data_IF_715400185669
#
_entry.id   IF_715400185669
#
_cell.length_a   1.000
_cell.length_b   1.000
_cell.length_c   1.000
_cell.angle_alpha   90.00
_cell.angle_beta   90.00
_cell.angle_gamma   90.00
#
_symmetry.space_group_name_H-M   'P 1'
#
loop_
_entity.id
_entity.type
_entity.pdbx_description
1 polymer ?
#
# COMPACT_ATOMS: atom_id res chain seq x y z
N UNK A 1 -1.46 -201.89 -39.82
CA UNK A 1 -2.36 -202.39 -41.31
C UNK A 1 -2.69 -201.28 -42.14
N UNK A 2 -2.26 -202.57 -43.38
CA UNK A 2 -2.89 -202.14 -45.06
C UNK A 2 -3.35 -200.61 -45.37
N UNK A 3 -2.36 -200.79 -46.51
CA UNK A 3 -2.82 -199.92 -47.59
C UNK A 3 -3.46 -198.27 -47.83
N UNK A 4 -2.78 -197.46 -48.85
CA UNK A 4 -2.09 -197.41 -50.16
C UNK A 4 -1.12 -196.34 -50.50
N UNK A 5 0.08 -196.20 -49.84
CA UNK A 5 1.30 -195.57 -50.58
C UNK A 5 0.96 -194.21 -51.55
N UNK A 6 -0.51 -193.54 -51.96
CA UNK A 6 -0.35 -192.53 -52.66
C UNK A 6 -0.71 -191.03 -52.09
N UNK A 7 -0.60 -190.49 -51.10
CA UNK A 7 -0.86 -189.59 -50.26
C UNK A 7 0.69 -188.95 -49.41
N UNK A 8 1.54 -189.63 -49.45
CA UNK A 8 3.04 -189.09 -48.85
C UNK A 8 4.21 -188.35 -49.80
N UNK A 9 3.84 -188.55 -51.22
CA UNK A 9 4.64 -187.80 -52.57
C UNK A 9 4.13 -186.43 -52.15
N UNK A 10 2.55 -185.62 -52.41
CA UNK A 10 2.09 -184.89 -52.21
C UNK A 10 2.63 -183.56 -51.17
N UNK A 11 3.37 -184.28 -49.91
CA UNK A 11 3.89 -182.83 -48.53
C UNK A 11 5.42 -182.79 -49.36
N UNK A 12 6.05 -183.79 -49.75
CA UNK A 12 7.07 -183.15 -49.68
C UNK A 12 7.32 -182.08 -50.86
N UNK A 13 6.86 -181.77 -51.90
CA UNK A 13 6.98 -181.06 -53.02
C UNK A 13 6.02 -180.12 -52.69
N UNK A 14 5.44 -179.22 -51.93
CA UNK A 14 5.24 -177.87 -51.32
C UNK A 14 6.17 -177.42 -50.44
N UNK A 15 6.95 -178.23 -49.50
CA UNK A 15 8.17 -177.55 -48.79
C UNK A 15 9.43 -176.78 -49.67
N UNK A 16 9.51 -177.95 -50.68
CA UNK A 16 10.43 -177.47 -51.72
C UNK A 16 10.23 -175.88 -52.63
N UNK A 17 9.25 -176.37 -53.14
CA UNK A 17 8.71 -174.91 -53.60
C UNK A 17 8.38 -173.82 -52.55
N UNK A 18 8.43 -173.65 -51.11
CA UNK A 18 8.26 -172.78 -50.10
C UNK A 18 9.28 -172.10 -50.03
N UNK A 19 11.03 -172.65 -49.77
CA UNK A 19 12.32 -172.90 -49.51
C UNK A 19 12.92 -171.89 -50.97
N UNK A 20 12.94 -172.11 -52.04
CA UNK A 20 13.22 -171.79 -53.42
C UNK A 20 12.81 -170.32 -53.65
N UNK A 21 11.46 -170.30 -52.71
CA UNK A 21 10.69 -168.57 -53.04
C UNK A 21 11.56 -167.78 -51.91
N UNK A 22 11.88 -168.26 -50.74
CA UNK A 22 12.35 -167.70 -49.28
C UNK A 22 13.62 -166.93 -50.09
N UNK A 23 14.69 -168.27 -50.91
CA UNK A 23 15.95 -167.93 -51.32
C UNK A 23 16.11 -166.27 -52.35
N UNK A 24 15.15 -166.51 -53.08
CA UNK A 24 14.99 -165.65 -54.22
C UNK A 24 14.47 -164.31 -53.26
N UNK A 25 13.44 -164.02 -52.64
CA UNK A 25 13.43 -162.93 -52.18
C UNK A 25 14.50 -162.46 -51.06
N UNK A 26 15.56 -163.11 -50.89
CA UNK A 26 16.33 -162.84 -49.65
C UNK A 26 17.89 -162.25 -50.76
N UNK A 27 18.05 -162.95 -52.06
CA UNK A 27 18.87 -162.62 -53.04
C UNK A 27 18.36 -161.23 -53.73
N UNK A 28 17.50 -160.95 -53.43
CA UNK A 28 16.66 -159.85 -54.27
C UNK A 28 17.47 -158.32 -53.23
N UNK A 29 16.70 -158.61 -51.78
CA UNK A 29 16.43 -157.81 -50.60
C UNK A 29 18.72 -157.26 -50.56
N UNK A 30 19.08 -158.00 -50.84
CA UNK A 30 20.91 -157.98 -50.73
C UNK A 30 21.52 -157.05 -52.05
N UNK A 31 20.70 -157.33 -53.04
CA UNK A 31 21.45 -156.35 -54.23
C UNK A 31 20.42 -154.99 -54.03
N UNK A 32 19.45 -155.12 -53.43
CA UNK A 32 18.11 -153.69 -53.21
C UNK A 32 19.04 -152.99 -52.54
N UNK A 33 19.61 -153.43 -50.85
CA UNK A 33 20.44 -153.13 -50.12
C UNK A 33 22.01 -152.89 -50.07
N UNK A 34 22.56 -153.26 -50.97
CA UNK A 34 24.06 -153.23 -51.85
C UNK A 34 23.82 -152.12 -52.48
N UNK A 35 22.95 -151.65 -52.82
CA UNK A 35 22.77 -150.26 -54.46
C UNK A 35 22.88 -149.38 -52.97
N UNK A 36 21.50 -149.10 -52.26
CA UNK A 36 21.35 -147.91 -51.36
C UNK A 36 22.67 -147.51 -50.10
N UNK A 37 23.52 -148.51 -50.33
CA UNK A 37 24.57 -148.15 -49.31
C UNK A 37 25.46 -147.86 -50.59
N UNK A 38 25.55 -148.27 -51.15
CA UNK A 38 26.43 -147.10 -52.87
C UNK A 38 26.14 -145.87 -52.73
N UNK A 39 24.76 -145.49 -53.14
CA UNK A 39 24.23 -144.18 -53.18
C UNK A 39 24.41 -143.55 -52.13
N UNK A 40 24.25 -144.01 -51.00
CA UNK A 40 24.74 -143.03 -49.58
C UNK A 40 25.75 -142.41 -49.61
N UNK A 41 26.68 -143.98 -49.46
CA UNK A 41 28.17 -143.09 -49.99
C UNK A 41 28.53 -142.30 -50.77
N UNK A 42 28.01 -142.07 -51.99
CA UNK A 42 28.14 -141.59 -53.06
C UNK A 42 27.87 -140.28 -52.80
N UNK A 43 26.67 -139.55 -52.05
CA UNK A 43 26.07 -138.60 -51.81
C UNK A 43 27.40 -137.82 -50.46
N UNK A 44 27.49 -138.62 -49.15
CA UNK A 44 28.11 -137.84 -48.46
C UNK A 44 29.60 -137.66 -49.10
N UNK A 45 30.27 -138.51 -49.72
CA UNK A 45 31.65 -138.16 -50.44
C UNK A 45 31.35 -136.92 -51.28
N UNK A 46 30.20 -136.62 -51.94
CA UNK A 46 30.20 -135.43 -52.30
C UNK A 46 29.76 -134.34 -51.44
N UNK A 47 29.12 -133.92 -50.33
CA UNK A 47 28.47 -133.47 -49.19
C UNK A 47 30.28 -133.63 -48.84
N UNK A 48 31.25 -134.15 -49.06
CA UNK A 48 32.65 -133.99 -47.84
C UNK A 48 33.20 -133.03 -48.84
N UNK A 49 32.73 -133.25 -50.59
CA UNK A 49 33.96 -132.39 -51.51
C UNK A 49 33.56 -130.83 -51.13
N UNK A 50 32.08 -130.85 -51.09
CA UNK A 50 31.27 -129.67 -51.13
C UNK A 50 31.85 -128.62 -50.17
N UNK A 51 32.04 -128.98 -48.54
CA UNK A 51 32.79 -128.54 -47.27
C UNK A 51 33.60 -128.38 -47.24
N UNK A 52 34.80 -129.16 -48.47
CA UNK A 52 36.08 -129.19 -48.13
C UNK A 52 36.03 -127.49 -49.10
N UNK A 53 35.45 -127.47 -50.13
CA UNK A 53 35.68 -126.13 -51.05
C UNK A 53 34.94 -125.31 -50.51
N UNK A 54 34.28 -125.09 -49.70
CA UNK A 54 34.09 -124.06 -48.92
C UNK A 54 34.87 -123.53 -47.40
N UNK A 55 35.52 -124.50 -47.09
CA UNK A 55 36.42 -124.37 -46.18
C UNK A 55 37.59 -123.85 -46.81
N UNK A 56 38.10 -124.47 -48.08
CA UNK A 56 39.33 -123.49 -48.94
C UNK A 56 38.71 -122.31 -49.07
N UNK A 57 37.52 -121.80 -49.81
CA UNK A 57 37.06 -120.65 -49.71
C UNK A 57 36.61 -120.08 -48.89
N UNK A 58 36.83 -119.89 -47.62
CA UNK A 58 36.60 -119.49 -46.28
C UNK A 58 38.08 -119.44 -45.51
N UNK A 59 39.07 -120.24 -45.67
CA UNK A 59 40.36 -119.98 -45.47
C UNK A 59 41.37 -119.02 -46.44
N UNK A 60 40.48 -118.80 -47.36
CA UNK A 60 41.34 -118.13 -48.24
C UNK A 60 40.81 -116.81 -48.25
N UNK A 61 39.63 -116.11 -47.56
CA UNK A 61 39.27 -115.18 -47.65
C UNK A 61 39.60 -114.38 -46.09
N UNK A 62 39.92 -115.82 -45.13
CA UNK A 62 40.64 -115.60 -43.92
C UNK A 62 41.85 -115.01 -44.54
N UNK A 63 42.66 -115.82 -44.85
CA UNK A 63 44.26 -115.41 -45.10
C UNK A 63 44.31 -114.00 -45.57
N UNK A 64 43.36 -113.48 -46.53
CA UNK A 64 43.33 -112.26 -47.22
C UNK A 64 42.83 -111.42 -46.20
N UNK A 65 41.89 -111.10 -45.36
CA UNK A 65 41.76 -110.55 -44.24
C UNK A 65 43.07 -110.14 -43.37
N UNK A 66 43.43 -111.38 -43.12
CA UNK A 66 44.38 -111.64 -42.10
C UNK A 66 46.15 -111.47 -42.69
N UNK A 67 45.55 -110.95 -43.86
CA UNK A 67 47.63 -110.85 -44.67
C UNK A 67 47.79 -109.78 -43.93
N UNK A 68 49.28 -110.22 -43.97
CA UNK A 68 50.35 -108.98 -42.96
C UNK A 68 49.97 -107.97 -43.48
N UNK A 69 49.78 -107.49 -44.95
CA UNK A 69 49.48 -106.70 -45.88
C UNK A 69 48.30 -105.38 -45.12
N UNK A 70 47.21 -105.98 -45.05
CA UNK A 70 46.00 -105.62 -44.65
C UNK A 70 46.03 -104.93 -43.03
N UNK A 71 46.60 -106.01 -42.04
CA UNK A 71 47.20 -105.23 -41.20
C UNK A 71 47.99 -104.14 -40.65
N UNK A 72 48.82 -104.34 -41.69
CA UNK A 72 49.80 -103.31 -41.75
C UNK A 72 48.58 -101.73 -41.86
N UNK A 73 48.20 -101.83 -42.99
CA UNK A 73 47.55 -100.86 -43.35
C UNK A 73 45.75 -100.24 -42.77
N UNK A 74 45.52 -101.36 -41.70
CA UNK A 74 44.54 -101.12 -40.45
C UNK A 74 45.63 -100.55 -39.63
N UNK A 75 46.58 -100.62 -39.04
CA UNK A 75 47.50 -100.11 -38.40
C UNK A 75 47.91 -98.73 -38.34
N UNK A 76 48.00 -98.48 -39.85
CA UNK A 76 48.37 -97.25 -40.34
C UNK A 76 47.01 -96.50 -40.07
N UNK A 77 45.82 -96.66 -40.44
CA UNK A 77 44.76 -96.24 -40.92
C UNK A 77 44.20 -95.98 -39.20
N UNK A 78 44.54 -96.79 -37.95
CA UNK A 78 44.34 -96.52 -36.95
C UNK A 78 45.25 -95.65 -36.26
N UNK A 79 46.41 -95.35 -36.80
CA UNK A 79 47.40 -94.54 -36.21
C UNK A 79 47.26 -93.37 -36.74
N UNK A 80 46.97 -93.13 -38.30
CA UNK A 80 46.08 -91.68 -38.28
C UNK A 80 45.13 -91.37 -37.81
N UNK A 81 43.95 -91.68 -37.78
CA UNK A 81 43.13 -92.08 -36.94
C UNK A 81 43.46 -91.23 -35.88
N UNK A 82 43.91 -91.83 -34.62
CA UNK A 82 44.71 -91.07 -33.97
C UNK A 82 45.24 -89.77 -33.43
N UNK A 83 46.37 -89.85 -34.66
CA UNK A 83 46.58 -88.44 -35.36
C UNK A 83 45.83 -87.42 -35.12
N UNK A 84 44.39 -87.93 -36.22
CA UNK A 84 43.61 -86.96 -36.48
C UNK A 84 42.49 -86.53 -35.31
N UNK A 85 42.48 -87.71 -34.33
CA UNK A 85 41.24 -87.59 -33.28
C UNK A 85 42.18 -86.48 -32.43
N UNK A 86 43.21 -86.23 -31.98
CA UNK A 86 44.31 -85.94 -31.40
C UNK A 86 44.40 -84.21 -31.94
N UNK A 87 44.66 -84.10 -33.20
CA UNK A 87 44.45 -82.61 -33.65
C UNK A 87 42.99 -82.02 -33.46
N UNK A 88 41.74 -83.21 -33.37
CA UNK A 88 40.60 -82.62 -33.15
C UNK A 88 40.62 -82.05 -31.88
N UNK A 89 40.48 -82.53 -30.79
CA UNK A 89 40.95 -82.19 -29.28
C UNK A 89 41.35 -80.84 -29.34
N UNK A 90 42.63 -81.01 -29.72
CA UNK A 90 43.36 -79.65 -29.84
C UNK A 90 42.83 -78.13 -30.52
N UNK A 91 42.21 -78.82 -31.51
CA UNK A 91 41.04 -77.77 -31.88
C UNK A 91 39.77 -77.77 -31.42
N UNK A 92 39.31 -78.34 -30.67
CA UNK A 92 38.50 -78.30 -29.31
C UNK A 92 38.64 -77.03 -28.75
N UNK A 93 40.15 -77.73 -28.27
CA UNK A 93 40.39 -76.82 -26.64
C UNK A 93 40.51 -75.25 -26.95
N UNK A 94 41.02 -75.12 -27.91
CA UNK A 94 41.28 -73.35 -28.64
C UNK A 94 39.73 -72.86 -29.19
N UNK A 95 39.32 -73.86 -29.50
CA UNK A 95 37.33 -73.30 -29.68
C UNK A 95 36.34 -73.00 -28.29
N UNK A 96 37.14 -73.78 -27.50
CA UNK A 96 36.27 -73.56 -26.00
C UNK A 96 36.96 -72.04 -25.46
N UNK A 97 38.43 -72.13 -25.66
CA UNK A 97 39.27 -71.04 -24.84
C UNK A 97 38.81 -69.28 -25.65
N UNK A 98 38.76 -69.88 -27.28
CA UNK A 98 37.79 -68.53 -27.91
C UNK A 98 37.25 -68.43 -27.37
N UNK A 99 36.00 -69.29 -27.83
CA UNK A 99 34.58 -68.91 -26.58
C UNK A 99 34.17 -67.98 -25.32
N UNK A 100 35.46 -68.66 -24.25
CA UNK A 100 35.41 -68.20 -23.28
C UNK A 100 35.81 -66.59 -23.56
N UNK A 101 36.89 -66.63 -24.13
CA UNK A 101 37.30 -65.35 -23.97
C UNK A 101 36.30 -64.25 -25.10
N UNK A 102 35.64 -64.59 -25.52
CA UNK A 102 34.04 -63.99 -26.51
C UNK A 102 33.66 -63.50 -25.18
N UNK A 103 33.23 -64.60 -24.36
CA UNK A 103 32.13 -64.61 -24.00
C UNK A 103 32.59 -63.74 -22.52
N UNK A 104 33.86 -62.74 -22.18
CA UNK A 104 34.49 -62.18 -21.43
C UNK A 104 34.06 -60.99 -21.98
N UNK A 105 34.89 -60.71 -23.10
CA UNK A 105 34.78 -59.21 -23.96
C UNK A 105 33.74 -58.72 -23.80
N UNK A 106 32.40 -59.89 -24.44
CA UNK A 106 30.89 -59.57 -24.35
C UNK A 106 30.22 -58.60 -23.00
N UNK A 107 31.22 -59.77 -21.95
CA UNK A 107 30.81 -58.93 -20.72
C UNK A 107 31.11 -57.58 -20.51
N UNK A 108 32.91 -57.10 -20.36
CA UNK A 108 33.15 -56.28 -20.98
C UNK A 108 32.36 -55.28 -21.47
N UNK A 109 31.76 -55.30 -22.41
CA UNK A 109 30.86 -54.52 -23.32
C UNK A 109 29.53 -54.25 -22.56
N UNK A 110 29.32 -54.99 -22.18
CA UNK A 110 27.72 -54.55 -21.65
C UNK A 110 28.07 -53.91 -20.53
N UNK A 111 29.11 -53.95 -19.44
CA UNK A 111 29.52 -53.26 -18.60
C UNK A 111 30.41 -51.72 -18.88
N UNK A 112 30.55 -51.56 -20.11
CA UNK A 112 30.64 -50.12 -20.40
C UNK A 112 29.69 -49.44 -20.92
N UNK A 113 28.73 -50.89 -21.90
CA UNK A 113 27.26 -49.51 -22.12
C UNK A 113 26.38 -48.97 -21.40
N UNK A 114 26.74 -49.97 -20.03
CA UNK A 114 25.99 -49.34 -18.71
C UNK A 114 26.74 -48.25 -18.25
N UNK A 115 28.15 -48.12 -18.08
CA UNK A 115 28.73 -46.70 -17.77
C UNK A 115 28.56 -45.52 -18.85
N UNK A 116 28.21 -45.88 -19.89
CA UNK A 116 28.04 -44.67 -21.25
C UNK A 116 26.32 -44.56 -20.98
N UNK A 117 25.70 -45.37 -20.65
CA UNK A 117 23.99 -45.33 -20.25
C UNK A 117 23.91 -44.53 -19.08
N UNK A 118 24.77 -44.29 -17.90
CA UNK A 118 24.45 -43.65 -16.94
C UNK A 118 25.22 -42.31 -17.35
N UNK A 119 25.93 -41.97 -17.65
CA UNK A 119 27.37 -41.09 -18.21
C UNK A 119 25.80 -40.24 -19.15
N UNK A 120 25.44 -40.37 -19.86
CA UNK A 120 24.62 -39.74 -20.73
C UNK A 120 23.12 -39.22 -20.01
N UNK A 121 23.12 -39.86 -19.02
CA UNK A 121 21.66 -39.85 -17.91
C UNK A 121 22.05 -38.88 -17.41
N UNK A 122 23.69 -38.60 -16.68
CA UNK A 122 24.05 -37.35 -15.94
C UNK A 122 24.47 -36.09 -16.84
N UNK A 123 25.02 -36.20 -17.74
CA UNK A 123 25.00 -35.22 -18.94
C UNK A 123 23.79 -34.59 -19.49
N UNK A 124 22.64 -35.35 -19.78
CA UNK A 124 21.57 -34.53 -20.10
C UNK A 124 20.73 -33.82 -18.95
N UNK A 125 20.80 -34.58 -17.41
CA UNK A 125 20.45 -33.59 -16.24
C UNK A 125 21.55 -32.48 -16.44
N UNK A 126 22.42 -32.75 -16.59
CA UNK A 126 23.47 -31.31 -16.44
C UNK A 126 23.62 -30.29 -17.51
N UNK A 127 22.86 -30.60 -18.61
CA UNK A 127 22.03 -29.93 -19.79
C UNK A 127 21.50 -29.33 -19.69
N UNK A 128 20.11 -29.86 -19.01
CA UNK A 128 18.67 -29.71 -18.37
C UNK A 128 19.22 -28.81 -17.42
N UNK A 129 19.83 -29.16 -16.50
CA UNK A 129 20.61 -27.95 -14.87
C UNK A 129 20.97 -26.24 -16.09
N UNK A 130 21.55 -26.81 -16.91
CA UNK A 130 22.44 -25.73 -17.63
C UNK A 130 22.29 -24.56 -18.83
N UNK A 131 20.67 -24.98 -18.96
CA UNK A 131 19.55 -24.12 -20.10
C UNK A 131 20.04 -23.25 -19.59
N UNK A 132 20.94 -22.20 -20.61
CA UNK A 132 21.12 -20.92 -20.00
C UNK A 132 19.70 -20.23 -20.60
N UNK A 133 18.87 -20.22 -21.30
CA UNK A 133 17.76 -19.89 -21.45
C UNK A 133 16.96 -20.07 -19.61
N UNK A 134 17.38 -20.79 -19.52
CA UNK A 134 15.99 -20.70 -18.27
C UNK A 134 16.78 -20.30 -17.23
N UNK A 135 18.16 -20.27 -16.87
CA UNK A 135 18.94 -19.39 -15.71
C UNK A 135 18.66 -18.22 -15.82
N UNK A 136 18.44 -17.32 -17.50
CA UNK A 136 18.67 -15.70 -17.55
C UNK A 136 17.13 -16.22 -17.50
N UNK A 137 16.10 -16.21 -17.29
CA UNK A 137 14.78 -16.48 -16.74
C UNK A 137 14.27 -16.49 -15.50
N UNK A 138 14.89 -17.02 -14.77
CA UNK A 138 15.24 -16.73 -13.61
C UNK A 138 15.87 -15.81 -13.60
N UNK A 139 16.90 -15.19 -13.29
CA UNK A 139 17.99 -14.39 -13.32
C UNK A 139 16.75 -12.72 -13.67
N UNK A 140 16.13 -12.70 -14.68
CA UNK A 140 15.64 -11.63 -15.32
C UNK A 140 14.03 -11.65 -13.95
N UNK A 141 13.61 -12.64 -13.52
CA UNK A 141 12.46 -12.84 -12.70
C UNK A 141 12.84 -12.12 -11.43
N UNK A 142 14.34 -12.81 -10.87
CA UNK A 142 14.87 -11.78 -9.67
C UNK A 142 14.99 -10.72 -9.65
N UNK A 143 15.78 -9.74 -10.85
CA UNK A 143 15.98 -8.57 -11.30
C UNK A 143 14.71 -8.05 -11.18
N UNK A 144 13.25 -8.20 -11.88
CA UNK A 144 12.38 -7.51 -12.00
C UNK A 144 11.76 -7.44 -10.26
N UNK A 145 11.79 -8.44 -9.48
CA UNK A 145 11.26 -8.61 -8.14
C UNK A 145 12.14 -8.05 -7.47
N UNK A 146 13.22 -7.51 -7.07
CA UNK A 146 14.23 -6.75 -7.08
C UNK A 146 13.92 -5.37 -7.02
N UNK A 147 14.06 -4.90 -8.59
CA UNK A 147 13.64 -3.95 -8.69
C UNK A 147 11.94 -3.40 -8.17
N UNK A 148 11.01 -3.94 -8.30
CA UNK A 148 9.82 -3.83 -7.70
C UNK A 148 9.96 -3.39 -6.66
N UNK A 149 10.51 -4.35 -5.93
CA UNK A 149 11.00 -3.88 -4.10
C UNK A 149 11.93 -2.60 -3.75
N UNK A 150 12.41 -2.26 -4.69
CA UNK A 150 12.86 -1.24 -4.77
C UNK A 150 12.52 0.30 -5.05
N UNK A 151 11.99 -0.25 -5.97
CA UNK A 151 10.48 0.76 -5.91
C UNK A 151 9.83 1.25 -5.19
N UNK A 152 9.25 0.31 -4.51
CA UNK A 152 8.05 0.04 -3.49
C UNK A 152 8.85 0.79 -2.07
N UNK A 153 10.15 0.37 -1.95
CA UNK A 153 11.03 1.22 -0.91
C UNK A 153 11.16 2.72 -1.01
N UNK A 154 11.68 2.62 -2.14
CA UNK A 154 11.77 4.34 -2.48
C UNK A 154 10.49 5.49 -2.69
N UNK A 155 9.23 4.78 -3.44
CA UNK A 155 7.34 5.07 -2.89
C UNK A 155 7.59 5.16 -1.56
N UNK A 156 7.70 4.48 -0.67
CA UNK A 156 7.61 4.55 0.83
C UNK A 156 8.82 5.90 1.33
N UNK A 157 9.53 5.75 1.05
CA UNK A 157 10.41 7.09 1.44
C UNK A 157 10.16 8.36 1.06
N UNK A 158 10.21 8.73 -0.22
CA UNK A 158 9.06 9.67 -0.58
C UNK A 158 8.05 9.95 -0.08
N UNK A 159 7.08 9.13 -0.09
CA UNK A 159 5.36 9.51 1.04
C UNK A 159 6.62 10.14 2.69
N UNK A 160 7.45 9.33 2.93
CA UNK A 160 8.02 9.51 4.02
C UNK A 160 8.35 10.81 4.70
N UNK A 161 9.12 11.37 3.70
CA UNK A 161 9.54 12.46 3.33
C UNK A 161 8.64 13.68 3.36
N UNK A 162 7.43 13.49 2.46
CA UNK A 162 6.33 14.32 2.58
C UNK A 162 5.68 14.47 3.67
N UNK A 163 5.42 13.33 4.56
CA UNK A 163 4.89 13.40 5.66
C UNK A 163 5.43 14.08 6.76
N UNK A 164 7.01 14.28 7.27
CA UNK A 164 7.87 14.54 7.78
C UNK A 164 8.14 16.01 7.54
N UNK A 165 7.94 16.57 6.12
CA UNK A 165 7.76 17.78 6.03
C UNK A 165 6.06 18.60 6.26
N UNK A 166 5.15 17.31 6.38
CA UNK A 166 4.05 17.80 6.86
C UNK A 166 3.69 17.99 8.34
N UNK A 167 4.55 17.23 8.79
CA UNK A 167 4.65 17.37 10.43
C UNK A 167 5.29 18.57 10.91
N UNK A 168 6.32 19.09 10.14
CA UNK A 168 7.42 20.20 10.45
C UNK A 168 6.66 21.47 10.20
N UNK A 169 5.47 21.53 9.04
CA UNK A 169 4.75 22.98 8.76
C UNK A 169 4.21 22.62 9.77
N UNK A 170 3.05 21.53 10.49
CA UNK A 170 2.11 21.13 11.46
C UNK A 170 2.87 21.74 13.12
N UNK A 171 4.07 21.86 13.01
CA UNK A 171 5.00 22.13 14.09
C UNK A 171 5.10 23.75 14.02
N UNK A 172 5.26 24.36 12.72
CA UNK A 172 5.72 25.81 13.26
C UNK A 172 4.11 26.57 13.12
N UNK A 173 3.26 25.99 12.66
CA UNK A 173 1.37 26.47 12.71
C UNK A 173 1.56 26.50 13.85
N UNK A 174 1.56 25.15 15.00
CA UNK A 174 1.46 25.12 16.16
C UNK A 174 2.34 26.10 16.85
N UNK A 175 3.44 26.29 16.64
CA UNK A 175 4.08 27.43 17.52
C UNK A 175 3.88 29.11 17.19
N UNK A 176 3.32 29.22 16.03
CA UNK A 176 2.62 30.70 15.56
C UNK A 176 1.25 30.87 16.35
N UNK A 177 0.10 29.49 16.67
CA UNK A 177 -0.65 29.39 17.22
C UNK A 177 -0.42 29.96 18.73
N UNK A 178 0.63 29.13 19.78
CA UNK A 178 0.95 29.12 20.91
C UNK A 178 0.95 30.55 21.19
N UNK A 179 2.02 31.47 20.14
CA UNK A 179 2.32 32.85 20.32
C UNK A 179 1.27 33.54 20.38
N UNK A 180 0.54 32.89 19.51
CA UNK A 180 -0.41 34.26 19.26
C UNK A 180 -1.52 33.71 20.42
N UNK A 181 -1.79 32.84 21.04
CA UNK A 181 -2.34 32.67 22.20
C UNK A 181 -2.28 33.25 23.62
N UNK A 182 -0.58 33.18 23.73
CA UNK A 182 0.27 33.77 24.60
C UNK A 182 -0.14 35.54 24.52
N UNK A 183 -0.26 36.10 23.39
CA UNK A 183 -0.42 37.29 23.37
C UNK A 183 -1.64 37.92 23.70
N UNK A 184 -2.79 37.23 23.34
CA UNK A 184 -4.00 37.34 23.89
C UNK A 184 -4.05 37.06 25.34
N UNK A 185 -3.12 36.23 26.04
CA UNK A 185 -3.85 36.33 27.67
C UNK A 185 -2.77 37.45 28.32
N UNK A 186 -1.82 37.85 27.58
CA UNK A 186 -1.25 38.84 28.26
C UNK A 186 -1.88 40.04 27.89
N UNK A 187 -2.78 40.22 26.51
CA UNK A 187 -3.85 41.66 26.37
C UNK A 187 -5.21 41.51 27.47
N UNK A 188 -5.68 39.76 28.07
CA UNK A 188 -6.50 40.00 28.60
C UNK A 188 -5.85 40.21 30.19
N UNK A 189 -5.03 39.80 30.64
CA UNK A 189 -4.52 40.14 31.69
C UNK A 189 -4.45 41.60 32.12
N UNK A 190 -3.97 42.36 31.24
CA UNK A 190 -3.41 43.80 31.05
C UNK A 190 -4.86 44.05 31.42
N UNK A 191 -5.69 44.09 30.71
CA UNK A 191 -7.83 44.71 30.64
C UNK A 191 -7.92 44.07 32.06
N UNK A 192 -7.94 43.28 32.74
CA UNK A 192 -8.63 42.85 33.91
C UNK A 192 -7.87 43.60 34.92
N UNK A 193 -6.24 43.90 34.82
CA UNK A 193 -6.17 44.51 35.47
C UNK A 193 -6.70 46.08 35.49
N UNK A 194 -6.79 46.45 33.95
CA UNK A 194 -7.15 47.81 34.37
C UNK A 194 -8.56 48.59 34.58
N UNK A 195 -9.22 47.14 34.44
CA UNK A 195 -10.83 46.65 35.15
C UNK A 195 -10.43 46.85 36.51
N UNK A 196 -9.54 46.19 37.18
CA UNK A 196 -9.63 46.01 38.61
C UNK A 196 -9.38 47.51 39.21
N UNK A 197 -8.46 48.47 38.64
CA UNK A 197 -7.81 49.23 38.83
C UNK A 197 -8.97 50.45 38.97
N UNK A 198 -9.77 50.36 37.84
CA UNK A 198 -10.80 51.63 37.52
C UNK A 198 -12.24 51.21 38.69
N UNK A 199 -12.64 49.77 39.06
CA UNK A 199 -13.11 49.65 40.43
C UNK A 199 -12.82 49.85 41.66
N UNK A 200 -11.57 49.75 42.00
CA UNK A 200 -10.55 50.46 42.79
C UNK A 200 -10.77 52.06 43.10
N UNK A 201 -10.82 52.77 41.92
CA UNK A 201 -10.65 54.05 41.72
C UNK A 201 -12.31 54.60 42.15
N UNK A 202 -13.12 53.46 41.19
CA UNK A 202 -14.74 53.82 41.78
C UNK A 202 -15.03 53.73 43.39
N UNK A 203 -14.64 52.88 44.36
CA UNK A 203 -14.81 52.71 45.49
C UNK A 203 -14.08 53.37 46.19
N UNK A 204 -13.21 54.03 45.60
CA UNK A 204 -12.55 55.04 46.65
C UNK A 204 -13.15 56.56 46.29
N UNK A 205 -13.56 56.46 45.06
CA UNK A 205 -14.43 57.98 44.91
C UNK A 205 -15.93 58.18 45.51
N UNK A 206 -16.29 56.74 45.64
CA UNK A 206 -17.79 56.49 46.28
C UNK A 206 -17.49 56.92 47.93
N UNK A 207 -16.63 56.05 48.27
CA UNK A 207 -16.06 56.12 50.24
C UNK A 207 -15.80 57.69 50.74
N UNK A 208 -15.14 58.48 49.51
CA UNK A 208 -14.82 60.14 49.75
C UNK A 208 -16.45 60.94 49.56
N UNK A 209 -17.08 60.19 48.80
CA UNK A 209 -18.18 61.06 48.59
C UNK A 209 -19.20 60.54 50.17
N UNK A 210 -19.27 59.33 50.61
CA UNK A 210 -19.77 59.21 51.45
C UNK A 210 -19.35 59.69 52.60
N UNK A 211 -17.66 59.75 52.34
CA UNK A 211 -17.18 61.02 54.10
C UNK A 211 -17.86 62.39 53.80
N UNK A 212 -18.09 63.40 52.69
CA UNK A 212 -18.50 65.02 52.31
C UNK A 212 -20.21 64.68 52.80
N UNK A 213 -20.72 63.21 52.42
CA UNK A 213 -21.95 63.42 52.79
C UNK A 213 -22.63 63.48 54.63
N UNK A 214 -21.36 62.70 54.72
CA UNK A 214 -21.74 62.37 56.38
C UNK A 214 -21.37 63.90 56.95
N UNK A 215 -20.40 64.13 56.82
CA UNK A 215 -20.00 65.69 57.50
C UNK A 215 -20.85 66.71 56.63
N UNK A 216 -21.00 67.11 55.93
CA UNK A 216 -22.49 67.94 55.46
C UNK A 216 -24.00 67.38 56.46
N UNK A 217 -24.08 65.87 56.75
CA UNK A 217 -25.13 66.34 57.85
C UNK A 217 -24.80 66.29 58.98
N UNK A 218 -23.82 66.03 59.70
CA UNK A 218 -22.91 66.71 60.92
C UNK A 218 -23.29 68.47 61.43
N UNK A 219 -22.71 68.73 59.85
CA UNK A 219 -22.85 70.63 59.99
C UNK A 219 -24.10 70.94 59.99
N UNK A 220 -24.83 69.95 58.95
CA UNK A 220 -26.86 70.64 59.11
C UNK A 220 -27.12 70.40 60.08
N UNK A 221 -26.66 69.43 60.99
CA UNK A 221 -27.75 68.58 62.55
C UNK A 221 -26.98 69.72 63.47
N UNK A 222 -25.45 70.26 63.45
CA UNK A 222 -25.47 71.94 63.60
C UNK A 222 -25.39 73.11 63.98
N UNK A 223 -26.20 73.53 62.38
CA UNK A 223 -26.80 74.81 61.85
C UNK A 223 -27.77 74.67 62.86
N UNK A 224 -28.39 73.60 62.36
CA UNK A 224 -30.03 73.51 63.01
C UNK A 224 -30.04 73.50 64.85
N UNK A 225 -29.54 73.20 65.20
CA UNK A 225 -28.93 73.02 66.64
C UNK A 225 -28.94 75.10 67.17
N UNK A 226 -28.06 75.46 66.53
CA UNK A 226 -27.96 76.69 66.50
C UNK A 226 -28.80 77.70 66.60
N UNK A 227 -29.52 77.30 65.06
CA UNK A 227 -30.52 78.49 64.96
C UNK A 227 -31.71 77.99 65.81
N UNK A 228 -31.88 76.91 66.11
CA UNK A 228 -32.94 76.47 67.67
C UNK A 228 -32.33 77.56 68.64
N UNK A 229 -30.63 77.40 69.10
CA UNK A 229 -30.62 78.36 70.19
C UNK A 229 -30.54 79.97 69.96
N UNK A 230 -30.20 80.58 68.63
CA UNK A 230 -30.57 81.64 68.61
C UNK A 230 -32.09 82.15 68.38
N UNK A 231 -32.93 81.08 67.89
CA UNK A 231 -34.19 81.87 68.19
C UNK A 231 -34.62 81.86 69.51
N UNK A 232 -34.42 80.98 70.37
CA UNK A 232 -34.37 81.05 72.17
C UNK A 232 -34.17 82.06 72.71
N UNK A 233 -32.68 82.84 71.89
CA UNK A 233 -31.82 83.72 72.67
C UNK A 233 -32.50 85.19 72.06
N UNK A 234 -33.22 84.88 71.05
CA UNK A 234 -33.80 86.20 70.37
C UNK A 234 -35.50 86.49 71.40
N UNK A 235 -35.92 85.18 71.47
CA UNK A 235 -37.06 85.38 71.97
C UNK A 235 -37.23 85.64 73.24
N UNK A 236 -36.12 85.53 74.11
CA UNK A 236 -35.71 86.02 75.10
C UNK A 236 -35.09 87.55 75.45
N UNK A 237 -34.66 88.08 74.18
CA UNK A 237 -34.05 89.02 74.29
C UNK A 237 -35.53 90.10 74.12
N UNK A 238 -36.60 89.40 73.12
CA UNK A 238 -37.70 90.32 73.00
C UNK A 238 -38.89 90.39 74.33
N UNK A 239 -38.72 89.27 74.86
CA UNK A 239 -39.31 89.24 76.89
C UNK A 239 -38.71 90.34 77.46
N UNK A 240 -36.82 90.60 77.38
CA UNK A 240 -36.68 91.32 78.27
C UNK A 240 -37.15 92.66 77.69
N UNK A 241 -37.03 92.73 76.61
CA UNK A 241 -37.66 94.69 75.79
C UNK A 241 -39.07 94.61 75.58
N UNK A 242 -39.95 93.58 75.95
CA UNK A 242 -41.34 93.66 76.56
C UNK A 242 -41.13 93.90 78.03
N UNK A 243 -40.44 93.22 78.90
CA UNK A 243 -40.13 93.66 79.81
C UNK A 243 -39.85 95.76 80.36
N UNK A 244 -38.91 95.82 79.57
CA UNK A 244 -38.47 97.13 79.70
C UNK A 244 -39.71 98.08 78.94
N UNK A 245 -39.98 97.75 78.25
CA UNK A 245 -41.10 98.45 77.22
C UNK A 245 -42.08 98.71 77.94
N UNK A 246 -42.46 97.83 78.68
CA UNK A 246 -43.54 97.54 80.01
C UNK A 246 -43.42 98.99 81.06
N UNK A 247 -42.46 98.78 81.64
CA UNK A 247 -41.52 99.64 82.73
C UNK A 247 -41.50 101.12 82.06
N UNK A 248 -40.78 101.27 80.70
CA UNK A 248 -40.79 102.41 80.05
C UNK A 248 -42.30 103.42 80.04
N UNK A 249 -43.15 102.46 79.53
CA UNK A 249 -44.67 103.41 79.68
C UNK A 249 -45.33 103.40 80.60
N UNK A 250 -45.04 102.28 81.56
CA UNK A 250 -45.40 102.44 83.20
C UNK A 250 -44.74 104.23 83.41
N UNK A 251 -43.53 104.03 83.50
CA UNK A 251 -43.22 105.58 83.79
C UNK A 251 -43.50 106.82 83.40
N UNK A 252 -43.75 106.59 82.18
CA UNK A 252 -44.08 107.97 81.09
C UNK A 252 -45.68 108.18 81.67
N UNK A 253 -46.79 107.05 81.07
CA UNK A 253 -47.64 107.20 82.22
C UNK A 253 -48.32 107.71 83.45
N UNK A 254 -47.00 107.39 84.31
CA UNK A 254 -47.14 107.98 85.75
C UNK A 254 -46.62 109.52 85.83
N UNK A 255 -45.63 109.75 84.99
CA UNK A 255 -45.44 111.52 84.96
C UNK A 255 -45.99 112.28 83.76
N UNK A 256 -47.17 111.32 83.14
CA UNK A 256 -47.81 112.57 82.22
C UNK A 256 -49.28 113.45 82.78
N UNK A 257 -49.19 114.17 82.79
CA UNK A 257 -50.34 114.74 83.69
C UNK A 257 -51.43 114.63 82.81
N UNK A 258 -52.87 114.50 83.30
CA UNK A 258 -54.02 113.73 83.25
C UNK A 258 -54.51 114.50 82.34
N UNK A 259 -54.14 116.09 82.24
CA UNK A 259 -55.00 116.37 80.86
C UNK A 259 -54.36 116.51 79.81
N UNK A 260 -53.19 116.05 79.03
CA UNK A 260 -51.88 115.56 78.37
C UNK A 260 -52.57 114.19 78.08
N UNK A 261 -53.37 113.24 78.90
CA UNK A 261 -53.15 112.25 78.02
C UNK A 261 -54.66 111.81 77.20
N UNK A 262 -55.64 112.96 77.75
CA UNK A 262 -56.84 112.92 76.45
C UNK A 262 -56.48 114.00 75.42
N UNK A 263 -55.69 114.73 75.75
CA UNK A 263 -55.54 115.75 74.07
C UNK A 263 -54.39 114.16 72.95
N UNK A 264 -53.43 113.99 74.16
CA UNK A 264 -52.72 112.38 73.30
C UNK A 264 -53.65 110.95 72.34
N UNK A 265 -54.68 110.96 73.26
CA UNK A 265 -55.55 110.08 73.29
C UNK A 265 -56.85 110.37 71.52
N UNK A 266 -56.67 111.75 71.86
CA UNK A 266 -57.43 112.46 70.47
C UNK A 266 -56.25 112.19 69.20
N UNK A 267 -54.92 112.75 68.96
CA UNK A 267 -53.87 112.72 68.56
C UNK A 267 -53.58 111.43 68.07
N UNK A 268 -53.87 110.33 69.08
CA UNK A 268 -53.48 108.25 68.33
C UNK A 268 -54.30 108.33 68.06
N UNK A 269 -55.90 108.49 68.21
CA UNK A 269 -56.53 108.49 66.95
C UNK A 269 -56.42 108.73 65.71
N UNK A 270 -56.41 109.84 65.38
CA UNK A 270 -56.03 110.52 64.35
C UNK A 270 -54.79 109.85 63.98
N UNK A 271 -53.85 109.41 64.40
CA UNK A 271 -52.24 109.16 64.07
C UNK A 271 -52.75 107.72 63.28
N UNK A 272 -53.69 106.68 64.37
CA UNK A 272 -53.94 105.23 63.97
C UNK A 272 -54.94 105.09 62.28
N UNK A 273 -55.47 106.25 62.39
CA UNK A 273 -56.37 106.47 60.83
C UNK A 273 -55.18 106.81 59.95
N UNK A 274 -54.43 107.63 60.45
CA UNK A 274 -53.16 108.03 59.36
C UNK A 274 -52.46 106.63 58.78
N UNK A 275 -52.09 105.52 60.11
CA UNK A 275 -51.33 104.69 60.56
C UNK A 275 -52.09 103.77 59.80
N UNK A 276 -53.25 103.49 59.60
CA UNK A 276 -53.78 102.44 58.70
C UNK A 276 -54.14 102.88 57.21
N UNK A 277 -54.05 103.83 57.10
CA UNK A 277 -53.58 104.54 55.37
C UNK A 277 -51.94 104.36 54.92
N UNK A 278 -50.69 104.13 56.06
CA UNK A 278 -49.78 103.78 55.67
C UNK A 278 -49.16 102.52 55.89
N UNK A 279 -50.05 101.57 56.55
CA UNK A 279 -49.62 99.86 56.50
C UNK A 279 -50.05 99.57 55.49
N UNK A 280 -50.75 99.77 54.39
CA UNK A 280 -51.01 99.64 52.64
C UNK A 280 -49.76 99.50 51.77
N UNK A 281 -49.07 100.46 52.44
CA UNK A 281 -47.33 100.44 51.61
C UNK A 281 -46.47 99.37 52.42
N UNK A 282 -46.68 98.13 51.75
CA UNK A 282 -45.79 97.07 52.51
C UNK A 282 -44.48 97.41 51.77
N UNK A 283 -43.25 97.61 52.08
CA UNK A 283 -42.08 97.11 51.71
C UNK A 283 -41.96 95.91 50.55
N UNK A 284 -42.67 95.46 49.57
CA UNK A 284 -42.89 94.43 49.19
C UNK A 284 -43.84 95.10 47.52
N UNK A 285 -44.40 95.84 47.87
CA UNK A 285 -44.84 96.56 46.30
C UNK A 285 -44.16 96.99 45.71
N UNK A 286 -43.33 98.36 45.91
CA UNK A 286 -41.96 98.67 45.01
C UNK A 286 -41.17 98.28 44.77
N UNK A 287 -41.04 96.76 45.59
CA UNK A 287 -39.81 95.77 44.82
C UNK A 287 -40.43 95.36 43.70
N UNK A 288 -41.98 94.98 43.86
CA UNK A 288 -42.72 93.93 42.80
C UNK A 288 -42.88 94.97 41.95
N UNK A 289 -43.16 96.66 42.05
CA UNK A 289 -43.57 97.35 41.19
C UNK A 289 -42.61 97.98 39.99
N UNK A 290 -41.30 97.55 40.57
CA UNK A 290 -40.05 97.66 40.18
C UNK A 290 -39.62 96.50 39.20
N UNK A 291 -39.76 95.49 39.72
CA UNK A 291 -39.91 93.99 38.63
C UNK A 291 -40.98 94.26 37.51
N UNK A 292 -42.15 94.55 37.87
CA UNK A 292 -43.26 94.59 36.93
C UNK A 292 -42.70 95.67 36.22
N UNK A 293 -42.24 96.97 36.14
CA UNK A 293 -42.11 97.70 35.93
C UNK A 293 -40.73 97.80 34.43
N UNK A 294 -39.80 96.85 35.00
CA UNK A 294 -38.85 96.33 34.22
C UNK A 294 -39.28 95.29 33.13
N UNK A 295 -40.31 94.82 33.47
CA UNK A 295 -41.27 93.25 32.42
C UNK A 295 -42.32 94.41 31.67
N UNK A 296 -43.03 95.31 32.14
CA UNK A 296 -43.44 96.19 31.43
C UNK A 296 -42.53 96.77 30.26
N UNK A 297 -41.50 97.75 30.61
CA UNK A 297 -40.57 97.94 29.68
C UNK A 297 -40.13 97.08 28.97
N UNK A 298 -39.89 95.49 29.28
CA UNK A 298 -39.20 94.42 28.32
C UNK A 298 -40.71 93.76 26.97
N UNK A 299 -41.60 94.21 27.90
CA UNK A 299 -42.83 93.91 26.87
C UNK A 299 -43.23 95.53 25.86
N UNK A 300 -42.82 95.02 24.73
CA UNK A 300 -42.91 96.27 23.47
C UNK A 300 -44.55 96.83 23.56
N UNK A 301 -45.29 95.78 24.01
CA UNK A 301 -46.85 95.91 23.82
C UNK A 301 -47.34 96.14 25.34
N UNK A 302 -46.72 96.67 26.25
CA UNK A 302 -47.82 97.11 27.84
C UNK A 302 -48.35 95.37 28.35
N UNK A 303 -48.34 94.63 27.70
CA UNK A 303 -48.89 93.33 28.07
C UNK A 303 -48.21 92.18 28.66
N UNK A 304 -48.14 92.03 30.12
CA UNK A 304 -47.27 91.37 30.70
C UNK A 304 -47.42 89.68 30.54
N UNK A 305 -48.95 89.31 30.42
CA UNK A 305 -48.68 88.17 30.05
C UNK A 305 -48.87 87.59 28.66
N UNK A 306 -49.03 88.20 27.62
CA UNK A 306 -48.38 88.34 26.56
C UNK A 306 -46.95 87.97 26.19
N UNK A 307 -46.10 89.03 26.83
CA UNK A 307 -44.75 88.32 26.98
C UNK A 307 -44.32 87.32 27.66
N UNK A 308 -44.86 86.94 28.75
CA UNK A 308 -45.16 85.43 29.64
C UNK A 308 -45.64 84.24 28.37
N UNK A 309 -46.38 83.80 27.69
CA UNK A 309 -46.92 83.40 26.94
C UNK A 309 -46.32 83.62 25.86
N UNK A 310 -45.28 84.17 25.00
CA UNK A 310 -44.54 84.62 23.58
C UNK A 310 -43.07 83.64 24.25
N UNK A 311 -42.81 83.84 25.53
CA UNK A 311 -41.24 83.17 25.94
C UNK A 311 -42.04 81.48 26.39
N UNK A 312 -43.12 81.15 26.67
CA UNK A 312 -43.54 79.36 26.65
C UNK A 312 -43.71 79.33 25.39
N UNK A 313 -43.77 79.80 24.01
CA UNK A 313 -43.95 79.75 23.14
C UNK A 313 -42.69 79.56 22.53
N UNK A 314 -41.70 80.32 22.32
CA UNK A 314 -40.34 80.53 22.72
C UNK A 314 -39.46 79.54 23.16
N UNK A 315 -39.85 79.20 24.33
CA UNK A 315 -39.23 77.88 24.77
C UNK A 315 -39.62 76.23 24.48
N UNK A 316 -40.91 76.27 24.12
CA UNK A 316 -41.78 75.01 23.79
C UNK A 316 -41.01 75.23 22.46
N UNK A 317 -40.51 76.23 21.58
CA UNK A 317 -39.90 75.88 20.33
C UNK A 317 -38.49 75.56 20.31
N UNK A 318 -37.98 76.44 21.23
CA UNK A 318 -36.45 76.02 21.36
C UNK A 318 -36.36 74.51 22.07
N UNK A 319 -37.29 73.80 22.98
CA UNK A 319 -37.14 72.89 23.58
C UNK A 319 -37.26 71.35 22.48
N UNK A 320 -38.28 72.08 21.72
CA UNK A 320 -38.90 70.81 19.93
C UNK A 320 -37.27 71.11 19.49
N UNK A 321 -37.29 72.35 18.87
CA UNK A 321 -35.48 72.15 18.30
C UNK A 321 -34.35 71.93 18.83
N UNK A 322 -34.00 71.52 20.24
CA UNK A 322 -33.08 70.88 21.05
C UNK A 322 -33.21 69.14 20.86
N UNK A 323 -34.85 68.86 21.02
CA UNK A 323 -35.06 67.96 20.64
C UNK A 323 -34.34 67.01 19.59
N UNK A 324 -35.22 67.84 18.43
CA UNK A 324 -34.37 67.55 17.12
C UNK A 324 -33.10 67.57 17.22
N UNK A 325 -32.63 68.59 17.21
CA UNK A 325 -31.07 68.67 17.56
C UNK A 325 -30.64 67.38 18.26
N UNK A 326 -30.90 66.76 18.75
CA UNK A 326 -30.81 66.09 19.87
C UNK A 326 -31.08 64.21 19.34
N UNK A 327 -32.27 64.05 18.51
CA UNK A 327 -32.16 63.09 17.39
C UNK A 327 -31.54 63.30 16.44
N UNK A 328 -31.09 64.34 15.39
CA UNK A 328 -30.33 64.36 14.55
C UNK A 328 -29.03 64.21 15.07
N UNK A 329 -28.47 64.23 16.34
CA UNK A 329 -27.18 64.06 16.40
C UNK A 329 -27.26 62.48 17.00
N UNK A 330 -28.32 61.98 17.24
CA UNK A 330 -28.13 60.03 17.24
C UNK A 330 -28.34 59.57 15.85
N UNK A 331 -28.93 60.48 14.56
CA UNK A 331 -28.89 59.89 13.60
C UNK A 331 -27.51 59.61 13.35
N UNK A 332 -26.65 60.95 13.13
CA UNK A 332 -25.42 61.04 12.93
C UNK A 332 -24.50 60.36 13.37
N UNK A 333 -24.52 59.80 14.79
CA UNK A 333 -23.74 58.75 15.15
C UNK A 333 -24.11 57.69 14.83
N UNK A 334 -25.21 57.31 14.53
CA UNK A 334 -25.87 55.80 14.07
C UNK A 334 -25.12 55.94 12.66
N UNK A 335 -25.14 56.99 11.43
CA UNK A 335 -24.27 57.13 9.88
C UNK A 335 -22.87 56.81 10.39
N UNK A 336 -22.27 57.63 11.48
CA UNK A 336 -21.01 57.31 11.43
C UNK A 336 -20.76 55.89 12.13
N UNK A 337 -21.46 55.04 13.13
CA UNK A 337 -21.21 53.92 13.09
C UNK A 337 -21.52 52.99 11.90
N UNK A 338 -22.21 52.89 10.98
CA UNK A 338 -22.38 52.53 10.15
C UNK A 338 -21.02 52.40 9.17
N UNK A 339 -20.91 54.33 9.07
CA UNK A 339 -19.62 54.47 8.06
C UNK A 339 -18.57 54.02 8.29
N UNK A 340 -17.63 53.87 9.64
CA UNK A 340 -16.95 53.00 10.28
C UNK A 340 -16.98 51.51 10.02
N UNK A 341 -17.99 50.94 10.13
CA UNK A 341 -18.53 49.42 9.74
C UNK A 341 -18.17 49.04 8.40
N UNK A 342 -18.98 49.66 7.26
CA UNK A 342 -18.28 49.85 6.33
C UNK A 342 -16.68 50.02 5.72
N UNK A 343 -16.05 50.62 6.71
CA UNK A 343 -14.92 51.22 6.62
C UNK A 343 -13.87 49.68 6.79
N UNK A 344 -14.08 49.09 7.81
CA UNK A 344 -13.68 47.88 8.40
C UNK A 344 -14.04 46.29 7.26
N UNK A 345 -15.11 46.73 6.71
CA UNK A 345 -16.14 45.47 6.08
C UNK A 345 -14.93 46.06 4.33
N UNK A 346 -14.28 47.18 4.29
CA UNK A 346 -13.95 47.41 2.77
C UNK A 346 -12.19 47.03 2.98
N UNK A 347 -11.83 47.41 4.44
CA UNK A 347 -10.57 47.10 4.77
C UNK A 347 -10.06 45.32 4.91
N UNK A 348 -11.16 44.65 5.58
CA UNK A 348 -11.07 43.26 5.32
C UNK A 348 -10.85 42.57 3.93
N UNK A 349 -11.91 43.09 2.88
CA UNK A 349 -11.90 42.94 2.10
C UNK A 349 -10.86 42.81 0.84
N UNK A 350 -10.08 43.78 1.53
CA UNK A 350 -8.69 44.35 0.70
C UNK A 350 -7.89 43.93 0.74
N UNK A 351 -7.40 43.29 2.50
CA UNK A 351 -7.03 42.32 2.54
C UNK A 351 -6.73 41.05 2.77
N UNK A 352 -8.16 40.36 2.46
CA UNK A 352 -8.29 39.19 1.17
C UNK A 352 -7.98 39.68 0.26
N UNK A 353 -8.38 40.30 -0.59
CA UNK A 353 -7.92 40.47 -1.86
C UNK A 353 -6.01 40.33 -2.19
N UNK A 354 -5.44 41.35 -1.15
CA UNK A 354 -3.96 41.05 -1.32
C UNK A 354 -3.71 39.94 -0.62
N UNK A 355 -4.03 39.17 -0.22
CA UNK A 355 -3.42 37.94 0.65
C UNK A 355 -3.79 36.46 -0.71
N UNK A 356 -5.20 36.39 -1.42
CA UNK A 356 -5.22 36.06 -2.79
C UNK A 356 -4.13 36.65 -3.49
N UNK A 357 -4.04 37.60 -4.21
CA UNK A 357 -3.19 38.10 -4.81
C UNK A 357 -1.47 37.36 -5.25
N UNK A 358 -1.15 37.29 -4.00
CA UNK A 358 0.37 37.13 -3.44
C UNK A 358 0.24 35.83 -2.93
N UNK A 359 -1.06 35.01 -3.15
CA UNK A 359 -0.81 33.96 -2.67
C UNK A 359 -1.22 32.83 -4.27
N UNK A 360 -1.60 33.72 -5.02
CA UNK A 360 -1.69 33.95 -6.63
C UNK A 360 -0.34 33.57 -7.16
N UNK A 361 0.39 34.88 -6.94
CA UNK A 361 1.52 35.60 -7.33
C UNK A 361 2.30 34.13 -7.10
N UNK A 362 2.28 33.14 -5.72
CA UNK A 362 3.58 32.66 -4.94
C UNK A 362 3.09 30.88 -6.33
N UNK A 363 1.44 30.78 -6.69
CA UNK A 363 1.63 29.70 -7.10
C UNK A 363 2.09 29.96 -8.86
N UNK A 364 2.00 31.25 -9.11
CA UNK A 364 2.57 31.61 -10.56
C UNK A 364 3.97 31.68 -10.66
N UNK A 365 4.81 31.88 -9.91
CA UNK A 365 6.25 31.80 -9.75
C UNK A 365 6.64 30.01 -9.62
N UNK A 366 6.17 29.13 -8.48
CA UNK A 366 6.35 27.90 -8.48
C UNK A 366 5.64 27.36 -9.82
N UNK A 367 4.84 27.59 -10.75
CA UNK A 367 4.82 27.14 -12.03
C UNK A 367 5.81 27.48 -13.25
N UNK A 368 6.03 29.19 -13.17
CA UNK A 368 7.43 29.05 -13.85
C UNK A 368 8.40 28.49 -14.22
N UNK A 369 9.04 28.39 -12.24
CA UNK A 369 9.95 27.80 -11.88
C UNK A 369 10.09 26.78 -13.18
N UNK A 370 8.84 25.68 -12.59
CA UNK A 370 8.54 23.65 -13.00
C UNK A 370 8.71 24.63 -14.52
N UNK A 371 8.15 25.03 -15.18
CA UNK A 371 8.16 25.12 -16.72
C UNK A 371 9.71 25.60 -17.08
N UNK A 372 10.18 26.63 -15.88
CA UNK A 372 11.76 26.30 -16.55
C UNK A 372 12.86 25.19 -16.40
N UNK A 373 12.31 24.42 -15.32
CA UNK A 373 13.13 23.40 -15.32
C UNK A 373 12.63 21.88 -16.26
N UNK A 374 11.41 21.99 -16.47
CA UNK A 374 10.94 21.10 -17.39
C UNK A 374 11.83 21.14 -18.95
N UNK A 375 11.32 22.39 -19.13
CA UNK A 375 12.59 23.00 -20.32
C UNK A 375 13.92 23.22 -20.94
N UNK A 376 14.27 23.38 -19.73
CA UNK A 376 15.49 22.52 -19.19
C UNK A 376 16.41 21.47 -19.54
N UNK A 377 15.02 20.24 -19.30
CA UNK A 377 15.02 18.90 -19.04
C UNK A 377 15.11 18.65 -20.40
N UNK A 378 13.73 19.47 -21.22
CA UNK A 378 13.38 18.71 -22.46
C UNK A 378 14.60 19.30 -23.33
N UNK A 379 15.24 20.21 -23.53
CA UNK A 379 16.36 20.76 -24.45
C UNK A 379 17.52 19.95 -24.13
N UNK A 380 18.11 18.98 -22.68
CA UNK A 380 19.24 18.48 -22.46
C UNK A 380 18.60 16.93 -23.13
N UNK A 381 17.70 16.65 -23.37
CA UNK A 381 17.36 15.43 -23.59
C UNK A 381 17.20 15.80 -25.42
N UNK A 382 16.90 16.85 -25.97
CA UNK A 382 16.97 16.81 -27.46
C UNK A 382 18.54 16.84 -27.94
N UNK A 383 19.48 18.08 -27.20
CA UNK A 383 21.04 18.11 -27.10
C UNK A 383 21.17 16.87 -26.66
N UNK A 384 21.06 15.90 -26.09
CA UNK A 384 21.16 14.16 -26.34
C UNK A 384 20.92 13.43 -27.55
N UNK A 385 19.61 13.74 -27.81
CA UNK A 385 19.02 12.69 -28.86
C UNK A 385 20.01 13.78 -30.46
N UNK A 386 20.29 14.40 -30.51
CA UNK A 386 21.33 15.65 -31.22
C UNK A 386 22.65 14.85 -31.71
N UNK A 387 23.36 14.29 -30.52
CA UNK A 387 24.65 13.84 -30.23
C UNK A 387 24.38 12.70 -30.91
N UNK A 388 23.25 12.03 -30.36
CA UNK A 388 23.00 10.16 -30.60
C UNK A 388 22.82 9.70 -32.08
N UNK A 389 22.02 11.29 -32.72
CA UNK A 389 22.08 11.32 -33.93
C UNK A 389 23.31 11.39 -34.95
N UNK A 390 23.99 12.45 -34.39
CA UNK A 390 25.24 12.63 -34.93
C UNK A 390 26.17 11.53 -35.21
N UNK A 391 26.48 10.92 -33.71
CA UNK A 391 27.16 9.59 -33.68
C UNK A 391 26.73 7.85 -34.87
N UNK A 392 25.05 8.02 -35.10
CA UNK A 392 24.06 7.02 -35.41
C UNK A 392 24.81 6.92 -37.38
N UNK A 393 24.54 8.79 -37.06
CA UNK A 393 24.82 9.20 -38.88
C UNK A 393 26.37 9.24 -39.24
N UNK A 394 27.77 9.22 -37.70
CA UNK A 394 28.45 8.83 -38.66
C UNK A 394 28.49 7.14 -38.69
N UNK A 395 28.23 6.60 -37.71
CA UNK A 395 28.46 5.11 -38.10
C UNK A 395 27.59 4.36 -39.16
N UNK A 396 26.50 5.33 -39.82
CA UNK A 396 25.57 4.94 -41.23
C UNK A 396 27.24 5.33 -42.35
N UNK A 397 27.43 6.31 -42.23
CA UNK A 397 28.69 6.85 -42.94
C UNK A 397 29.57 6.06 -42.91
N UNK A 398 30.33 5.46 -41.91
CA UNK A 398 31.47 4.72 -41.91
C UNK A 398 30.77 3.16 -42.45
N UNK A 399 29.78 2.35 -42.08
CA UNK A 399 29.43 1.69 -42.91
C UNK A 399 29.10 1.15 -44.34
N UNK A 400 28.43 2.78 -44.84
CA UNK A 400 28.04 2.67 -45.87
C UNK A 400 29.76 3.04 -46.89
N UNK A 401 30.47 3.50 -45.98
CA UNK A 401 31.94 3.63 -47.03
C UNK A 401 32.55 2.15 -47.02
N UNK A 402 32.06 1.11 -45.57
CA UNK A 402 33.08 0.00 -45.62
C UNK A 402 32.27 -0.84 -46.19
N UNK A 403 30.88 -0.75 -46.77
CA UNK A 403 30.20 -1.77 -47.83
C UNK A 403 30.83 -1.35 -49.30
N UNK A 404 31.09 0.08 -49.36
CA UNK A 404 31.64 0.54 -50.68
C UNK A 404 33.42 -0.05 -50.66
N UNK A 405 34.21 -0.10 -49.97
CA UNK A 405 35.40 -0.54 -50.13
C UNK A 405 35.58 -2.78 -49.96
N UNK A 406 34.39 -3.18 -49.19
CA UNK A 406 34.34 -4.50 -49.53
C UNK A 406 33.80 -5.18 -50.76
N UNK A 407 33.42 -4.01 -51.70
CA UNK A 407 32.95 -5.00 -53.09
C UNK A 407 31.84 -5.58 -52.86
N UNK A 408 31.20 -5.70 -51.49
CA UNK A 408 30.11 -6.45 -51.15
C UNK A 408 28.59 -6.32 -51.90
N UNK A 409 28.56 -7.73 -52.79
CA UNK A 409 27.42 -8.24 -53.35
C UNK A 409 26.27 -7.34 -53.18
N UNK A 410 25.61 -6.42 -53.19
CA UNK A 410 24.44 -5.35 -52.61
C UNK A 410 23.16 -6.19 -52.52
N UNK A 411 23.34 -6.88 -53.41
CA UNK A 411 21.92 -7.24 -54.28
C UNK A 411 21.11 -7.99 -52.92
N UNK A 412 21.59 -8.73 -51.78
CA UNK A 412 21.09 -9.56 -50.74
C UNK A 412 20.31 -8.73 -49.66
N UNK A 413 21.57 -7.74 -49.34
CA UNK A 413 21.51 -6.62 -48.52
C UNK A 413 20.26 -5.67 -48.44
N UNK A 414 20.44 -5.06 -50.10
CA UNK A 414 19.29 -4.54 -50.78
C UNK A 414 17.67 -4.99 -50.26
N UNK A 415 17.84 -6.27 -50.54
CA UNK A 415 16.81 -7.04 -50.24
C UNK A 415 15.88 -7.00 -48.75
N UNK A 416 16.97 -6.70 -47.66
CA UNK A 416 16.75 -6.89 -46.76
C UNK A 416 16.26 -5.17 -46.28
N UNK A 417 16.81 -4.54 -46.63
CA UNK A 417 16.76 -3.11 -46.29
C UNK A 417 15.31 -1.94 -46.93
N UNK A 418 14.31 -2.73 -47.27
CA UNK A 418 13.11 -2.19 -48.10
C UNK A 418 13.77 -1.53 -49.26
N UNK A 419 12.62 -0.53 -49.61
CA UNK A 419 12.44 -0.20 -51.43
C UNK A 419 13.12 0.91 -51.21
N UNK A 420 13.88 1.59 -50.55
CA UNK A 420 14.44 3.23 -50.90
C UNK A 420 16.11 2.95 -50.95
N UNK A 421 16.77 1.41 -50.42
CA UNK A 421 18.06 0.95 -50.59
C UNK A 421 19.08 1.62 -49.66
N UNK A 422 18.37 2.94 -48.87
CA UNK A 422 18.98 3.14 -47.40
C UNK A 422 19.22 2.44 -46.58
N UNK A 423 20.26 3.11 -45.48
CA UNK A 423 20.46 2.21 -44.29
C UNK A 423 19.44 3.22 -43.14
N UNK A 424 18.58 2.79 -42.92
CA UNK A 424 17.55 3.54 -42.41
C UNK A 424 17.90 3.27 -40.48
N UNK A 425 17.28 4.11 -39.38
CA UNK A 425 17.79 3.59 -37.89
C UNK A 425 16.95 2.69 -37.63
N UNK A 426 15.54 2.44 -38.16
CA UNK A 426 14.60 0.91 -38.02
C UNK A 426 15.72 -0.28 -38.63
N UNK A 427 16.57 0.20 -39.35
CA UNK A 427 17.10 -1.60 -40.18
C UNK A 427 18.28 -1.37 -39.16
N UNK A 428 18.78 -0.54 -38.80
CA UNK A 428 20.34 -0.25 -37.78
C UNK A 428 19.71 -1.34 -36.58
N UNK A 429 18.78 -0.59 -35.94
CA UNK A 429 18.18 -1.35 -34.74
C UNK A 429 17.80 -3.11 -34.46
N UNK A 430 17.02 -3.41 -35.95
CA UNK A 430 16.89 -4.80 -36.08
C UNK A 430 18.00 -5.35 -36.45
N UNK A 431 19.28 -5.23 -36.66
CA UNK A 431 20.68 -5.55 -37.03
C UNK A 431 21.63 -5.75 -35.68
N UNK A 432 21.36 -5.08 -35.04
CA UNK A 432 22.07 -4.86 -33.56
C UNK A 432 21.36 -4.80 -32.22
N UNK A 433 19.98 -5.15 -32.52
CA UNK A 433 19.18 -5.10 -31.05
C UNK A 433 19.13 -6.72 -31.33
#
# INVERSE_FOLDING_TARGET
SDFPAKEKEKLAEAEIRRLQKQFWIAAEKRKSYGANVKQQMQAQEKEIESLTQEHKGVSLTLSQVTSLRNEKLDDRNCMELQCLLQTKYQYDSLIRDRKALLADLDKQILELEKKIVKQNKRAVKVKQANDSKRLQKQIETLEMRLNNVTVDFNTILTRNKKLREEIENLRIQKAILDNCYLKFHKKLDQQRRRMNAAVEQSGQAYEQRMEALARISAMNERHSKDTVQYNVELQERDRVLDQENKLKTFTLTKFTDRSELEEQARKKKALKEAQRAKRSQGESAESREVAYKCLLELAEDGDIDRLVNSCIEKEQKNFACFSYITELNNEMEKMQGRIKDLQNEITALVTDREYAESSSLRVLRELEEKLTETTEEANRYEDRCKESSKVLGQLESGMETLLKEINCDATKIVKQLGVNGQITDLNLMQAFG
#
